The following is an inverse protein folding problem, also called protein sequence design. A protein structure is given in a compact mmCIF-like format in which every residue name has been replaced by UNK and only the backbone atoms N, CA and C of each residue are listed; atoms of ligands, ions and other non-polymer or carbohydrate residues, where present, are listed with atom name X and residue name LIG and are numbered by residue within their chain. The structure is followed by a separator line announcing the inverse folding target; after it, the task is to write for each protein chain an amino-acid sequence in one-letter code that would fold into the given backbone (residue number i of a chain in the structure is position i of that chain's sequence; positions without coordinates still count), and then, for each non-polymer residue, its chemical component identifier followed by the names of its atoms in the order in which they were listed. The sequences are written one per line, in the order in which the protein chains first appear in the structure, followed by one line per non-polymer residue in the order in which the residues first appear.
data_IF_347210261408
#
_entry.id   IF_347210261408
#
_cell.length_a   1.000
_cell.length_b   1.000
_cell.length_c   1.000
_cell.angle_alpha   90.00
_cell.angle_beta   90.00
_cell.angle_gamma   90.00
#
_symmetry.space_group_name_H-M   'P 1'
#
loop_
_entity.id
_entity.type
_entity.pdbx_description
1 polymer ?
#
# COMPACT_ATOMS: atom_id res chain seq x y z
N UNK A 1 -12.30 7.60 10.41
CA UNK A 1 -11.33 7.11 10.20
C UNK A 1 -11.33 8.28 8.75
N UNK A 2 -12.07 8.63 7.67
CA UNK A 2 -12.29 9.49 6.71
C UNK A 2 -11.91 11.21 7.49
N UNK A 3 -12.83 11.48 8.47
CA UNK A 3 -12.20 12.99 9.44
C UNK A 3 -10.59 12.63 9.79
N UNK A 4 -10.48 12.05 10.23
CA UNK A 4 -8.96 11.86 10.86
C UNK A 4 -7.99 11.52 9.80
N UNK A 5 -8.17 11.33 8.73
CA UNK A 5 -7.01 11.15 7.51
C UNK A 5 -7.29 12.53 7.12
N UNK A 6 -8.14 13.05 6.58
CA UNK A 6 -8.37 14.74 6.23
C UNK A 6 -7.85 15.68 7.22
N UNK A 7 -7.84 15.39 7.86
CA UNK A 7 -6.90 16.41 9.26
C UNK A 7 -5.80 16.18 9.33
N UNK A 8 -5.59 14.60 8.88
CA UNK A 8 -3.74 14.76 9.29
C UNK A 8 -2.98 15.04 7.61
N UNK A 9 -3.61 14.49 6.75
CA UNK A 9 -3.73 15.16 5.53
C UNK A 9 -4.13 15.38 4.50
N UNK A 10 -4.44 17.29 5.06
CA UNK A 10 -5.66 17.72 4.17
C UNK A 10 -5.06 18.33 2.77
N UNK A 11 -4.27 17.65 2.11
CA UNK A 11 -3.65 18.20 0.75
C UNK A 11 -3.48 16.89 0.06
N UNK A 12 -3.51 15.98 0.54
CA UNK A 12 -3.04 14.34 0.05
C UNK A 12 -4.73 14.37 -1.27
N UNK A 13 -6.10 14.54 -1.21
CA UNK A 13 -6.55 15.14 -2.50
C UNK A 13 -7.63 13.60 -2.61
N UNK A 14 -7.30 12.67 -1.33
CA UNK A 14 -7.94 11.03 -1.19
C UNK A 14 -9.38 11.62 -0.85
N UNK A 15 -10.40 10.31 -1.45
CA UNK A 15 -11.98 9.92 -1.23
C UNK A 15 -12.43 9.20 -0.99
N UNK A 16 -13.02 8.70 -0.27
CA UNK A 16 -14.22 7.32 -0.19
C UNK A 16 -15.05 7.14 -0.96
N UNK A 17 -15.44 6.35 -1.81
CA UNK A 17 -16.50 5.52 -2.49
C UNK A 17 -17.36 4.41 -1.78
N UNK A 18 -18.49 4.55 -1.36
CA UNK A 18 -19.34 3.00 -1.38
C UNK A 18 -19.40 2.53 -3.18
N UNK A 19 -19.43 1.24 -2.76
CA UNK A 19 -20.16 0.37 -4.31
C UNK A 19 -21.06 -0.44 -4.14
N UNK A 20 -22.03 -0.70 -4.32
CA UNK A 20 -23.14 -1.24 -4.02
C UNK A 20 -23.39 -2.24 -5.59
N UNK A 21 -23.73 -3.95 -5.46
CA UNK A 21 -23.59 -4.59 -6.10
C UNK A 21 -24.88 -4.44 -7.09
N UNK A 22 -24.95 -4.73 -8.11
CA UNK A 22 -25.94 -4.55 -9.24
C UNK A 22 -27.44 -5.95 -9.01
N UNK A 23 -28.30 -5.25 -8.18
CA UNK A 23 -29.22 -6.05 -7.71
C UNK A 23 -29.76 -6.14 -6.90
N UNK A 24 -29.05 -5.28 -5.96
CA UNK A 24 -29.18 -5.04 -4.22
C UNK A 24 -30.52 -3.37 -4.63
N UNK A 25 -31.01 -3.11 -3.23
CA UNK A 25 -31.59 -1.69 -3.05
C UNK A 25 -30.58 -0.72 -3.63
N UNK A 26 -31.64 -0.12 -4.74
CA UNK A 26 -31.11 1.34 -5.47
C UNK A 26 -30.73 2.09 -4.44
N UNK A 27 -29.64 2.30 -4.32
CA UNK A 27 -28.81 3.68 -3.65
C UNK A 27 -28.42 4.87 -4.21
N UNK A 28 -29.52 4.87 -5.37
CA UNK A 28 -29.39 6.08 -6.24
C UNK A 28 -30.24 7.48 -5.62
N UNK A 29 -30.24 7.32 -4.13
CA UNK A 29 -30.40 8.61 -3.50
C UNK A 29 -29.89 8.39 -1.94
N UNK A 30 -28.97 7.52 -1.57
CA UNK A 30 -28.59 7.69 -0.12
C UNK A 30 -27.29 8.38 0.50
N UNK A 31 -27.18 9.70 -0.42
CA UNK A 31 -26.97 10.75 0.82
C UNK A 31 -27.82 10.95 1.89
N UNK A 32 -28.06 9.56 2.72
CA UNK A 32 -28.46 9.86 3.93
C UNK A 32 -27.86 11.49 4.73
N UNK A 33 -28.18 12.37 4.79
CA UNK A 33 -28.04 14.08 5.29
C UNK A 33 -26.53 13.78 6.07
N UNK A 34 -26.53 12.48 6.73
CA UNK A 34 -25.47 12.33 7.67
C UNK A 34 -23.97 11.47 6.98
N UNK A 35 -23.99 11.35 5.60
CA UNK A 35 -22.77 10.58 5.47
C UNK A 35 -22.20 11.17 4.33
N UNK A 36 -21.12 11.99 4.31
CA UNK A 36 -20.69 12.55 3.57
C UNK A 36 -19.82 12.12 1.88
N UNK A 37 -20.62 10.64 2.55
CA UNK A 37 -19.32 9.77 1.67
C UNK A 37 -20.53 9.42 0.08
N UNK A 38 -19.51 9.71 -1.08
CA UNK A 38 -20.64 9.21 -2.20
C UNK A 38 -20.90 7.57 -2.49
N UNK A 39 -22.17 7.24 -2.85
CA UNK A 39 -22.63 5.59 -2.92
C UNK A 39 -22.62 5.71 -4.15
N UNK A 40 -21.87 4.84 -5.44
CA UNK A 40 -22.19 4.39 -6.28
C UNK A 40 -22.88 3.35 -6.72
N UNK A 41 -24.03 2.98 -7.61
CA UNK A 41 -24.60 1.78 -7.43
C UNK A 41 -24.27 1.07 -8.68
N UNK A 42 -23.97 -0.37 -8.77
CA UNK A 42 -23.42 -0.41 -9.78
C UNK A 42 -24.40 -1.30 -10.73
N UNK A 43 -23.84 -1.33 -12.17
CA UNK A 43 -25.05 -1.59 -12.87
C UNK A 43 -24.33 -2.90 -13.96
N UNK A 44 -25.24 -3.33 -14.58
CA UNK A 44 -25.27 -4.63 -15.52
C UNK A 44 -24.57 -4.74 -16.69
N UNK A 45 -24.62 -3.31 -16.94
CA UNK A 45 -23.95 -2.48 -18.25
C UNK A 45 -22.17 -2.77 -17.63
N UNK A 46 -22.01 -1.84 -16.37
CA UNK A 46 -20.60 -1.88 -15.96
C UNK A 46 -20.13 -2.87 -15.36
N UNK A 47 -20.64 -3.69 -14.47
CA UNK A 47 -19.81 -4.70 -14.02
C UNK A 47 -18.88 -4.47 -13.17
N UNK A 48 -18.97 -3.44 -12.49
CA UNK A 48 -17.29 -3.38 -11.71
C UNK A 48 -17.47 -4.65 -10.42
N UNK A 49 -18.09 -4.65 -9.84
CA UNK A 49 -17.97 -5.90 -8.98
C UNK A 49 -17.31 -6.92 -9.62
N UNK A 50 -18.06 -7.59 -10.69
CA UNK A 50 -17.22 -8.85 -11.41
C UNK A 50 -15.99 -8.35 -11.97
N UNK A 51 -15.78 -7.18 -12.82
CA UNK A 51 -14.45 -6.60 -13.23
C UNK A 51 -12.89 -6.33 -12.04
N UNK A 52 -13.56 -6.28 -10.82
CA UNK A 52 -12.76 -6.22 -10.09
C UNK A 52 -12.67 -7.34 -9.00
N UNK A 53 -13.36 -8.19 -9.41
CA UNK A 53 -13.31 -9.46 -9.02
C UNK A 53 -13.26 -9.40 -6.93
N UNK A 54 -14.18 -8.21 -6.22
CA UNK A 54 -14.59 -8.32 -5.15
C UNK A 54 -15.44 -9.17 -4.20
N UNK A 55 -14.87 -9.50 -2.98
CA UNK A 55 -15.52 -10.06 -2.53
C UNK A 55 -16.90 -9.19 -1.06
N UNK A 56 -17.50 -9.57 -0.83
CA UNK A 56 -18.92 -8.36 -0.11
C UNK A 56 -17.60 -8.07 1.38
N UNK A 57 -18.21 -6.36 0.87
CA UNK A 57 -17.65 -5.87 1.51
C UNK A 57 -15.70 -5.44 1.61
N UNK A 58 -15.38 -5.99 1.12
CA UNK A 58 -13.94 -4.93 0.28
C UNK A 58 -13.64 -3.88 -0.08
N UNK A 59 -13.12 -3.37 0.71
CA UNK A 59 -12.17 -2.17 0.81
C UNK A 59 -10.77 -2.20 -0.36
N UNK A 60 -10.81 -1.73 -1.90
CA UNK A 60 -10.23 -1.56 -2.13
C UNK A 60 -9.57 -0.61 -2.12
N UNK A 61 -8.29 -0.09 -2.46
CA UNK A 61 -7.25 0.96 -2.03
C UNK A 61 -6.94 1.19 -3.40
N UNK A 62 -6.42 2.44 -4.34
CA UNK A 62 -6.16 2.04 -5.91
C UNK A 62 -5.84 3.72 -5.51
N UNK A 63 -4.61 3.84 -6.37
CA UNK A 63 -3.79 5.34 -6.63
C UNK A 63 -4.24 6.21 -7.44
N UNK A 64 -3.36 7.15 -8.30
CA UNK A 64 -3.57 7.95 -9.21
C UNK A 64 -3.26 7.93 -10.64
N UNK A 65 -2.64 6.35 -10.31
CA UNK A 65 -2.80 6.07 -11.90
C UNK A 65 -4.53 4.21 -11.85
N UNK A 66 -4.49 4.44 -11.27
CA UNK A 66 -5.53 3.31 -11.38
C UNK A 66 -5.18 1.61 -10.97
N UNK A 67 -4.17 1.69 -10.71
CA UNK A 67 -3.64 0.35 -9.93
C UNK A 67 -3.91 0.25 -8.77
N UNK A 68 -4.15 -1.06 -8.25
CA UNK A 68 -4.59 -1.55 -6.92
C UNK A 68 -3.45 -1.77 -6.48
N UNK A 69 -3.57 -1.11 -5.14
CA UNK A 69 -2.41 -1.18 -3.88
C UNK A 69 -2.71 -1.83 -2.73
N UNK A 70 -3.79 -2.00 -2.42
CA UNK A 70 -4.33 -2.94 -1.18
C UNK A 70 -6.14 -3.47 -0.88
N UNK A 71 -6.03 -4.22 -0.80
CA UNK A 71 -7.44 -4.86 -0.38
C UNK A 71 -7.75 -5.19 0.90
N UNK A 72 -8.99 -4.77 1.46
CA UNK A 72 -9.64 -5.13 3.03
C UNK A 72 -10.81 -5.68 3.00
N UNK A 73 -10.56 -6.92 3.43
CA UNK A 73 -12.24 -7.36 3.56
C UNK A 73 -12.76 -7.38 5.22
N UNK A 74 -13.56 -6.49 5.44
CA UNK A 74 -14.48 -5.87 6.69
C UNK A 74 -15.32 -7.02 6.87
N UNK A 75 -15.62 -8.30 6.41
CA UNK A 75 -16.43 -9.54 7.04
C UNK A 75 -15.15 -10.18 7.94
N UNK A 76 -14.18 -10.16 7.39
CA UNK A 76 -13.18 -10.83 8.17
C UNK A 76 -12.34 -9.77 9.28
N UNK A 77 -11.78 -8.72 8.91
CA UNK A 77 -11.25 -7.62 9.24
C UNK A 77 -12.50 -6.40 9.97
N UNK A 78 -13.40 -6.76 11.21
CA UNK A 78 -14.06 -5.84 11.24
C UNK A 78 -13.26 -4.43 12.31
N UNK A 79 -13.45 -3.00 11.53
CA UNK A 79 -12.98 -1.87 12.10
C UNK A 79 -13.36 -1.83 13.48
N UNK A 80 -14.18 -2.82 14.36
CA UNK A 80 -15.11 -2.27 16.00
C UNK A 80 -13.40 -2.67 16.45
N UNK A 81 -12.89 -3.56 15.69
CA UNK A 81 -11.38 -4.44 16.27
C UNK A 81 -10.21 -3.17 16.45
N UNK A 82 -9.68 -2.65 17.43
CA UNK A 82 -9.08 -0.87 17.50
C UNK A 82 -7.44 -1.62 16.80
N UNK A 83 -7.05 -2.78 16.25
CA UNK A 83 -5.70 -3.19 15.73
C UNK A 83 -6.25 -3.31 14.39
N UNK A 84 -7.50 -4.19 13.69
CA UNK A 84 -8.15 -3.78 12.41
C UNK A 84 -8.15 -1.85 12.15
N UNK A 85 -9.29 -1.66 12.65
CA UNK A 85 -8.98 0.07 12.30
C UNK A 85 -7.61 0.80 12.22
N UNK A 86 -6.72 0.82 13.23
CA UNK A 86 -5.06 1.07 13.08
C UNK A 86 -5.01 0.42 11.85
N UNK A 87 -4.81 -0.56 11.78
CA UNK A 87 -3.87 -1.04 10.54
C UNK A 87 -4.37 -0.62 9.29
N UNK A 88 -5.54 -0.48 9.33
CA UNK A 88 -6.12 0.33 7.79
C UNK A 88 -6.15 1.22 7.46
N UNK A 89 -5.92 2.00 8.59
CA UNK A 89 -5.73 3.44 8.50
C UNK A 89 -4.64 3.94 8.22
N UNK A 90 -3.57 2.95 9.18
CA UNK A 90 -2.05 3.52 8.92
C UNK A 90 -1.83 2.85 6.98
N UNK A 91 -2.20 1.67 6.85
CA UNK A 91 -2.23 1.56 5.17
C UNK A 91 -2.09 2.76 4.43
N UNK A 92 -3.44 2.99 4.47
CA UNK A 92 -3.90 4.69 3.93
C UNK A 92 -3.05 5.60 3.96
N UNK A 93 -2.74 5.53 5.33
CA UNK A 93 -1.91 7.20 5.14
C UNK A 93 -0.61 6.70 5.07
N UNK A 94 0.15 5.43 4.92
CA UNK A 94 1.23 5.23 4.51
C UNK A 94 1.30 5.30 2.89
N UNK A 95 0.23 4.80 1.93
CA UNK A 95 -0.11 4.55 0.69
C UNK A 95 -0.26 6.33 0.22
N UNK A 96 -0.82 7.40 0.96
CA UNK A 96 -0.65 8.49 0.29
C UNK A 96 0.62 9.44 0.41
N UNK A 97 1.27 8.91 1.82
CA UNK A 97 2.78 9.21 2.10
C UNK A 97 3.68 9.13 1.21
N UNK A 98 3.44 7.83 0.82
CA UNK A 98 4.69 7.44 -0.10
C UNK A 98 4.59 6.28 -1.47
N UNK A 99 3.45 6.01 -2.19
CA UNK A 99 3.12 5.99 -3.38
C UNK A 99 3.62 6.90 -4.79
N UNK A 100 3.75 7.89 -4.01
CA UNK A 100 4.95 8.82 -5.27
C UNK A 100 6.17 8.29 -5.12
N UNK A 101 6.86 7.69 -4.47
CA UNK A 101 8.48 7.23 -4.62
C UNK A 101 8.19 6.25 -5.82
N UNK A 102 9.46 6.32 -6.49
CA UNK A 102 9.84 5.04 -7.56
C UNK A 102 10.36 4.22 -6.61
N UNK A 103 9.94 3.07 -7.28
CA UNK A 103 10.77 1.75 -6.74
C UNK A 103 12.08 2.11 -6.06
N UNK A 104 12.52 1.53 -5.49
CA UNK A 104 13.95 2.13 -4.64
C UNK A 104 14.75 1.77 -5.74
N UNK A 105 15.70 2.52 -6.25
CA UNK A 105 16.72 1.87 -7.45
C UNK A 105 17.08 0.60 -6.76
N UNK A 106 16.81 -0.44 -7.22
CA UNK A 106 17.06 -1.84 -6.93
C UNK A 106 18.12 -1.71 -6.44
N UNK A 107 18.88 -2.47 -5.69
CA UNK A 107 20.24 -2.25 -4.54
C UNK A 107 21.18 -2.88 -6.42
N UNK A 108 21.84 -2.04 -6.62
CA UNK A 108 22.52 -2.48 -8.10
C UNK A 108 22.98 -3.60 -7.90
N UNK A 109 23.06 -4.84 -8.35
CA UNK A 109 23.59 -6.21 -8.86
C UNK A 109 25.14 -5.89 -9.21
N UNK A 110 25.92 -5.33 -7.67
CA UNK A 110 26.87 -5.11 -8.12
C UNK A 110 27.45 -6.93 -9.17
N UNK A 111 27.57 -6.36 -10.16
CA UNK A 111 29.11 -6.76 -10.62
C UNK A 111 29.93 -7.68 -10.19
N UNK A 112 29.79 -8.48 -10.21
CA UNK A 112 30.69 -9.35 -9.64
C UNK A 112 31.28 -10.29 -11.38
N UNK A 113 32.12 -9.36 -12.12
CA UNK A 113 32.52 -9.89 -13.65
C UNK A 113 33.00 -10.98 -12.68
N UNK A 114 33.78 -11.92 -13.88
CA UNK A 114 34.35 -13.08 -13.81
C UNK A 114 35.63 -13.06 -14.44
N UNK A 115 36.37 -12.71 -13.22
CA UNK A 115 37.56 -12.36 -13.43
C UNK A 115 38.91 -12.52 -12.11
N UNK A 116 38.50 -14.06 -12.52
CA UNK A 116 39.80 -15.20 -11.64
C UNK A 116 40.32 -15.80 -12.53
N UNK A 117 41.63 -14.98 -13.16
CA UNK A 117 42.89 -15.80 -13.79
C UNK A 117 44.41 -14.95 -13.29
N UNK A 118 44.49 -16.06 -12.00
CA UNK A 118 45.74 -16.82 -12.63
C UNK A 118 47.35 -16.37 -12.15
N UNK A 119 48.48 -16.62 -11.52
CA UNK A 119 49.40 -16.48 -11.55
C UNK A 119 50.56 -15.20 -10.82
N UNK A 120 51.02 -15.31 -9.97
CA UNK A 120 51.90 -14.26 -9.78
C UNK A 120 52.60 -14.44 -8.62
N UNK A 121 53.28 -15.32 -8.25
CA UNK A 121 54.62 -15.62 -7.17
C UNK A 121 55.07 -14.35 -6.98
N UNK A 122 55.94 -13.96 -5.21
CA UNK A 122 56.72 -13.27 -5.05
C UNK A 122 56.68 -12.60 -3.75
N UNK A 123 57.04 -13.08 -2.71
CA UNK A 123 58.35 -12.44 -1.57
C UNK A 123 57.52 -11.58 -0.61
N UNK A 124 57.44 -12.03 0.61
CA UNK A 124 57.35 -11.52 1.90
C UNK A 124 57.94 -9.94 2.34
N UNK A 125 56.83 -9.33 3.42
CA UNK A 125 57.25 -9.09 4.78
C UNK A 125 56.62 -8.97 5.65
N UNK A 126 56.63 -9.36 7.16
CA UNK A 126 56.14 -9.35 8.27
C UNK A 126 56.28 -7.85 8.51
N UNK A 127 55.21 -7.28 9.08
CA UNK A 127 55.31 -6.51 10.13
C UNK A 127 54.34 -7.03 11.43
N UNK A 128 53.88 -7.45 12.40
CA UNK A 128 53.36 -7.31 13.85
C UNK A 128 53.10 -5.90 13.99
N UNK A 129 51.77 -5.35 14.81
CA UNK A 129 51.29 -5.01 15.66
C UNK A 129 50.06 -4.79 15.69
N UNK A 130 49.05 -5.39 16.75
CA UNK A 130 49.38 -5.35 18.35
C UNK A 130 48.46 -4.23 18.89
N UNK A 131 47.67 -4.05 19.11
CA UNK A 131 47.01 -3.63 20.32
C UNK A 131 45.41 -3.90 20.83
N UNK A 132 44.91 -3.78 21.67
CA UNK A 132 43.92 -4.79 22.11
C UNK A 132 43.52 -3.13 23.41
N UNK A 133 41.73 -3.15 23.07
CA UNK A 133 40.84 -3.26 24.05
C UNK A 133 40.93 -1.17 24.02
N UNK A 134 39.91 -0.97 25.06
CA UNK A 134 39.34 -1.58 26.06
C UNK A 134 37.81 -1.79 26.46
N UNK A 135 37.39 -2.28 26.91
CA UNK A 135 35.78 -2.50 27.75
C UNK A 135 34.35 -2.14 27.39
#
# INVERSE_FOLDING_TARGET
MYQELTAELPQSGFFFSGVNEAGYDNFDNVTNAASTQPWIQDTDEDDVWHSWEVAYRDVVIIDGENKRRAVFNLTTHTLYLPDNYEHMKNTIRHLILYDTLPPEPEPEATDAGPGATDAGEGVTNANSDGWQGPF
#
